data_IF_146419701195
#
_entry.id   IF_146419701195
#
_cell.length_a   1.000
_cell.length_b   1.000
_cell.length_c   1.000
_cell.angle_alpha   90.00
_cell.angle_beta   90.00
_cell.angle_gamma   90.00
#
_symmetry.space_group_name_H-M   'P 1'
#
loop_
_entity.id
_entity.type
_entity.pdbx_description
1 polymer ?
#
# COMPACT_ATOMS: atom_id res chain seq x y z
N UNK A 1 -15.12 -4.36 -9.51
CA UNK A 1 -15.07 -4.97 -8.22
C UNK A 1 -15.05 -3.94 -7.31
N UNK A 2 -15.30 -3.82 -6.07
CA UNK A 2 -14.97 -3.26 -4.88
C UNK A 2 -13.61 -2.76 -4.64
N UNK A 3 -13.40 -1.37 -3.96
CA UNK A 3 -12.46 -1.54 -3.35
C UNK A 3 -11.87 -2.05 -1.88
N UNK A 4 -10.53 -2.17 -2.01
CA UNK A 4 -10.06 -2.52 -1.01
C UNK A 4 -9.62 -1.54 0.35
N UNK A 5 -10.10 -1.34 1.78
CA UNK A 5 -10.35 -0.74 2.79
C UNK A 5 -8.89 -1.24 3.17
N UNK A 6 -7.80 -0.14 3.83
CA UNK A 6 -6.69 0.03 4.13
C UNK A 6 -6.40 1.09 5.54
N UNK A 7 -5.86 0.57 6.54
CA UNK A 7 -5.26 1.89 7.31
C UNK A 7 -3.84 1.86 7.15
N UNK A 8 -3.18 3.40 7.85
CA UNK A 8 -1.97 3.92 7.91
C UNK A 8 -1.56 4.90 8.50
N UNK A 9 -0.86 4.78 8.59
CA UNK A 9 0.01 5.50 9.92
C UNK A 9 1.15 7.15 9.05
N UNK A 10 0.89 8.03 9.22
CA UNK A 10 0.95 9.07 8.72
C UNK A 10 2.64 9.91 9.20
N UNK A 11 3.11 11.19 8.46
CA UNK A 11 4.26 11.55 8.77
C UNK A 11 4.24 12.13 10.27
N UNK A 12 3.09 12.38 11.11
CA UNK A 12 3.03 13.18 12.17
C UNK A 12 2.48 11.75 12.97
N UNK A 13 2.53 10.54 13.32
CA UNK A 13 2.15 9.02 13.76
C UNK A 13 0.96 9.14 14.49
N UNK A 14 0.52 9.75 12.86
CA UNK A 14 -0.92 9.12 13.35
C UNK A 14 -2.16 8.58 12.38
N UNK A 15 -3.21 8.14 12.66
CA UNK A 15 -3.74 7.05 12.13
C UNK A 15 -4.80 7.69 11.36
N UNK A 16 -4.88 6.80 10.02
CA UNK A 16 -5.60 7.58 8.96
C UNK A 16 -6.37 6.05 8.10
N UNK A 17 -7.37 6.30 6.76
CA UNK A 17 -7.75 5.57 5.88
C UNK A 17 -7.10 5.68 4.91
N UNK A 18 -7.22 4.92 3.91
CA UNK A 18 -7.06 4.41 2.69
C UNK A 18 -8.20 3.29 1.61
N UNK A 19 -8.51 3.92 0.47
CA UNK A 19 -9.06 2.55 -0.16
C UNK A 19 -7.96 2.30 -1.23
N UNK A 20 -7.76 1.33 -1.92
CA UNK A 20 -6.74 0.66 -2.53
C UNK A 20 -8.07 0.57 -3.98
N UNK A 21 -8.06 0.78 -4.78
CA UNK A 21 -9.15 0.83 -6.20
C UNK A 21 -7.88 -0.75 -6.71
N UNK A 22 -8.46 -2.02 -6.81
CA UNK A 22 -7.64 -2.91 -7.93
C UNK A 22 -7.90 -2.37 -9.49
N UNK A 23 -9.21 -1.98 -9.85
CA UNK A 23 -9.56 -1.33 -11.54
C UNK A 23 -9.06 -0.53 -12.05
N UNK A 24 -7.92 0.58 -11.06
CA UNK A 24 -7.01 1.36 -11.81
C UNK A 24 -5.51 1.35 -10.91
N UNK A 25 -5.29 0.09 -9.81
CA UNK A 25 -3.89 0.10 -9.31
C UNK A 25 -3.75 1.62 -8.61
N UNK A 26 -4.29 2.18 -7.84
CA UNK A 26 -4.42 3.21 -7.38
C UNK A 26 -4.75 3.21 -5.82
N UNK A 27 -3.93 3.79 -5.10
CA UNK A 27 -4.47 4.43 -3.66
C UNK A 27 -5.21 5.44 -3.33
N UNK A 28 -5.89 5.57 -2.68
CA UNK A 28 -6.85 6.54 -1.99
C UNK A 28 -6.67 6.67 -0.96
N UNK A 29 -5.56 7.35 -0.09
CA UNK A 29 -5.43 8.12 1.37
C UNK A 29 -6.56 8.95 1.42
N UNK A 30 -7.05 9.07 2.80
CA UNK A 30 -7.76 10.19 3.55
C UNK A 30 -6.98 10.38 5.00
N UNK A 31 -6.56 11.42 5.18
CA UNK A 31 -6.80 12.20 6.00
C UNK A 31 -7.87 12.42 7.36
N UNK A 32 -8.00 11.57 8.49
CA UNK A 32 -9.23 11.61 9.04
C UNK A 32 -9.55 13.02 10.02
N UNK A 33 -8.24 13.24 10.24
CA UNK A 33 -8.43 15.11 10.83
C UNK A 33 -8.74 16.24 10.27
N UNK A 34 -8.35 16.44 8.96
CA UNK A 34 -8.06 17.16 7.96
C UNK A 34 -9.50 16.70 6.55
N UNK A 35 -9.30 15.67 6.40
CA UNK A 35 -10.18 15.47 5.27
C UNK A 35 -9.61 15.56 3.97
N UNK A 36 -8.12 15.92 4.14
CA UNK A 36 -7.49 15.88 3.10
C UNK A 36 -6.85 14.56 2.25
N UNK A 37 -7.13 14.66 1.03
CA UNK A 37 -7.34 13.02 0.06
C UNK A 37 -6.04 13.15 -0.88
N UNK A 38 -5.58 12.16 -1.24
CA UNK A 38 -4.90 12.17 -2.29
C UNK A 38 -5.07 10.56 -3.36
N UNK A 39 -4.33 10.51 -4.28
CA UNK A 39 -4.63 9.51 -5.47
C UNK A 39 -2.72 9.62 -6.13
N UNK A 40 -2.63 7.87 -5.40
CA UNK A 40 -1.53 7.62 -5.83
C UNK A 40 -1.25 6.26 -6.84
N UNK A 41 -1.20 6.30 -8.23
CA UNK A 41 -1.70 5.66 -8.87
C UNK A 41 0.25 4.70 -9.02
N UNK A 42 0.29 3.23 -8.87
CA UNK A 42 1.29 2.87 -8.38
C UNK A 42 1.33 1.52 -8.97
N UNK A 43 0.69 0.45 -8.44
CA UNK A 43 0.75 -0.81 -8.91
C UNK A 43 0.07 -1.24 -10.40
N UNK A 44 0.43 -2.57 -10.67
CA UNK A 44 -0.09 -2.99 -11.85
C UNK A 44 -2.23 -3.63 -11.70
N UNK A 45 -1.92 -4.12 -12.75
CA UNK A 45 -3.51 -4.90 -12.38
C UNK A 45 -3.20 -6.20 -11.63
N UNK A 46 -3.53 -6.62 -10.61
CA UNK A 46 -3.33 -7.96 -10.10
C UNK A 46 -2.83 -7.84 -8.83
N UNK A 47 -1.77 -6.80 -8.71
CA UNK A 47 -0.92 -5.87 -7.19
C UNK A 47 -1.93 -5.81 -6.30
N UNK A 48 -0.84 -6.38 -4.88
CA UNK A 48 -2.06 -6.47 -3.64
C UNK A 48 -1.41 -5.37 -2.91
N UNK A 49 -2.30 -4.35 -2.53
CA UNK A 49 -1.62 -2.92 -1.38
C UNK A 49 -1.64 -3.54 0.19
N UNK A 50 -0.95 -2.31 0.15
CA UNK A 50 -0.42 -2.62 1.98
C UNK A 50 0.40 -1.17 2.08
N UNK A 51 0.37 -1.03 3.33
CA UNK A 51 0.75 -0.06 4.20
C UNK A 51 1.64 -0.87 5.52
N UNK A 52 2.78 -0.06 5.47
CA UNK A 52 3.82 -0.57 6.42
C UNK A 52 5.27 0.23 6.80
N UNK A 53 5.87 0.88 7.99
CA UNK A 53 7.35 1.16 7.82
C UNK A 53 7.79 0.14 7.98
N UNK A 54 8.78 -0.02 6.72
CA UNK A 54 9.66 -0.91 6.65
C UNK A 54 11.35 0.19 6.33
N UNK A 55 11.23 1.46 6.48
CA UNK A 55 12.57 1.91 7.09
C UNK A 55 12.87 1.75 8.10
N UNK A 56 11.84 2.08 9.21
CA UNK A 56 12.09 2.19 10.27
C UNK A 56 11.55 3.60 11.16
N UNK A 57 11.12 4.74 10.08
CA UNK A 57 10.99 6.23 10.46
C UNK A 57 9.42 6.59 11.57
N UNK A 58 8.89 5.20 11.36
CA UNK A 58 7.78 5.32 12.31
C UNK A 58 6.45 6.16 11.61
N UNK A 59 6.86 5.88 10.26
CA UNK A 59 5.49 6.21 9.53
C UNK A 59 5.22 5.03 8.46
N UNK A 60 3.95 4.88 8.00
CA UNK A 60 3.41 3.82 7.08
C UNK A 60 4.11 4.20 5.25
N UNK A 61 5.06 3.45 4.69
CA UNK A 61 4.71 3.80 3.20
C UNK A 61 4.34 2.54 2.51
N UNK A 62 3.60 3.42 1.08
CA UNK A 62 2.90 2.52 -0.03
C UNK A 62 3.75 1.59 -0.35
N UNK A 63 3.11 -0.04 -0.07
CA UNK A 63 3.87 -1.09 -0.74
C UNK A 63 2.68 -1.74 -1.70
N UNK A 64 3.37 -2.75 -2.38
CA UNK A 64 2.16 -3.31 -3.47
C UNK A 64 3.13 -4.78 -3.12
N UNK A 65 2.27 -5.85 -2.92
CA UNK A 65 3.29 -7.13 -2.95
C UNK A 65 2.80 -8.02 -4.80
N UNK A 66 3.17 -8.00 -5.82
CA UNK A 66 2.87 -9.00 -6.99
C UNK A 66 3.48 -10.18 -6.72
N UNK A 67 1.98 -10.99 -7.00
CA UNK A 67 1.93 -12.28 -6.59
C UNK A 67 2.74 -12.95 -7.72
N UNK A 68 2.61 -12.55 -9.02
CA UNK A 68 2.99 -13.80 -9.83
C UNK A 68 4.51 -13.67 -9.91
N UNK A 69 5.25 -12.97 -9.46
CA UNK A 69 6.74 -12.90 -9.24
C UNK A 69 7.25 -13.21 -7.59
N UNK A 70 6.32 -12.86 -7.01
CA UNK A 70 6.55 -12.77 -5.15
C UNK A 70 7.57 -11.98 -4.36
N UNK A 71 7.18 -10.31 -5.39
CA UNK A 71 7.93 -9.35 -5.26
C UNK A 71 7.12 -8.19 -4.17
N UNK A 72 8.09 -7.95 -3.39
CA UNK A 72 7.73 -6.67 -2.51
C UNK A 72 8.30 -5.57 -3.36
N UNK A 73 7.55 -4.13 -3.19
CA UNK A 73 7.48 -2.83 -3.88
C UNK A 73 7.28 -1.78 -2.90
N UNK A 74 8.50 -0.97 -2.08
CA UNK A 74 8.46 0.02 -1.59
C UNK A 74 8.04 1.39 -2.62
N UNK A 75 7.20 2.48 -2.45
CA UNK A 75 7.05 3.29 -3.59
C UNK A 75 7.82 4.67 -3.19
N UNK A 76 7.97 4.85 -1.52
CA UNK A 76 8.29 5.74 -0.66
C UNK A 76 9.86 5.67 -0.47
N UNK A 77 10.22 4.57 -0.43
CA UNK A 77 11.95 4.16 0.32
C UNK A 77 12.67 3.63 -1.65
N UNK A 78 11.63 3.37 -2.70
CA UNK A 78 12.04 3.09 -3.97
C UNK A 78 12.99 1.37 -3.74
N UNK A 79 12.76 0.71 -3.10
CA UNK A 79 12.83 -0.88 -2.92
C UNK A 79 12.22 -1.60 -3.28
N UNK A 80 12.90 -2.61 -3.48
CA UNK A 80 12.24 -3.89 -4.13
C UNK A 80 12.75 -5.08 -3.14
N UNK A 81 12.23 -6.34 -2.77
CA UNK A 81 12.76 -7.73 -2.09
C UNK A 81 11.86 -8.76 -2.62
N UNK A 82 12.67 -9.71 -3.52
CA UNK A 82 12.12 -10.70 -3.65
C UNK A 82 12.15 -11.84 -2.49
N UNK A 83 10.45 -11.67 -2.03
CA UNK A 83 10.79 -12.60 -0.53
C UNK A 83 9.21 -13.48 -0.63
N UNK A 84 9.14 -14.32 -0.96
CA UNK A 84 7.71 -15.27 -1.49
C UNK A 84 7.83 -15.78 -2.40
N UNK A 85 6.53 -16.87 -2.51
CA UNK A 85 6.44 -17.41 -3.51
C UNK A 85 4.95 -16.96 -4.62
N UNK A 86 5.18 -17.27 -5.87
CA UNK A 86 3.65 -17.03 -6.67
C UNK A 86 2.87 -17.71 -6.11
N UNK A 87 2.30 -18.62 -5.50
CA UNK A 87 1.39 -19.26 -4.58
C UNK A 87 0.85 -19.03 -3.64
N UNK A 88 1.81 -17.59 -2.58
CA UNK A 88 1.19 -17.16 -1.80
C UNK A 88 0.01 -16.45 -1.54
N UNK A 89 -0.76 -16.76 -0.86
CA UNK A 89 -1.96 -15.80 -0.36
C UNK A 89 -1.55 -14.14 0.23
N UNK A 90 -1.51 -13.29 -0.51
CA UNK A 90 -1.27 -12.30 0.11
C UNK A 90 -2.37 -11.54 0.86
N UNK A 91 -2.22 -11.21 2.14
CA UNK A 91 -3.48 -10.08 3.11
C UNK A 91 -2.64 -8.60 3.04
N UNK A 92 -3.69 -8.11 2.78
CA UNK A 92 -4.02 -6.69 3.10
C UNK A 92 -3.79 -6.08 4.46
N UNK A 93 -3.17 -5.82 4.87
CA UNK A 93 -3.71 -4.65 6.55
C UNK A 93 -3.96 -3.29 6.17
#
# INVERSE_FOLDING_TARGET
>A
MGDIPLTYRDRLNRWNIAVWRPSNSTFYPRNINTGATAAIQWGEPGDVPRFGDTDGNGHDEYIIWRPNTGVWWNLTTNSQIQWGLPSDLALSR
#
